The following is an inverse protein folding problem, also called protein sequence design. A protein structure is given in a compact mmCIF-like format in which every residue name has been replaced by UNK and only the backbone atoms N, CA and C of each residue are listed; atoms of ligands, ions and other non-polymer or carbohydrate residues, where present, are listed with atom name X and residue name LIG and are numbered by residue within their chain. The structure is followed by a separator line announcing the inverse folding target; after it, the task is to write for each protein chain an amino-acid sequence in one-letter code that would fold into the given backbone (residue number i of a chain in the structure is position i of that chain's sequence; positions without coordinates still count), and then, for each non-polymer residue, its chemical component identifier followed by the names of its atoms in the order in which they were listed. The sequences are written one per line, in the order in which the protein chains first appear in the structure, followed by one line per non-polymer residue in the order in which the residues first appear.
data_IF_973078237148
#
_entry.id   IF_973078237148
#
_cell.length_a   1.000
_cell.length_b   1.000
_cell.length_c   1.000
_cell.angle_alpha   90.00
_cell.angle_beta   90.00
_cell.angle_gamma   90.00
#
_symmetry.space_group_name_H-M   'P 1'
#
loop_
_entity.id
_entity.type
_entity.pdbx_description
1 polymer ?
#
# COMPACT_ATOMS: atom_id res chain seq x y z
N UNK A 1 -16.62 -12.82 -4.41
CA UNK A 1 -16.47 -11.44 -3.76
C UNK A 1 -16.95 -10.37 -4.05
N UNK A 2 -17.91 -9.77 -2.83
CA UNK A 2 -19.27 -8.75 -3.77
C UNK A 2 -18.22 -7.12 -3.79
N UNK A 3 -18.68 -6.78 -4.58
CA UNK A 3 -18.43 -5.44 -5.11
C UNK A 3 -18.33 -4.21 -4.66
N UNK A 4 -17.45 -3.03 -4.34
CA UNK A 4 -17.58 -1.93 -3.37
C UNK A 4 -19.12 -1.20 -3.50
N UNK A 5 -19.41 -1.34 -4.80
CA UNK A 5 -20.93 -0.32 -5.11
C UNK A 5 -22.39 -1.30 -4.52
N UNK A 6 -21.87 -2.65 -4.50
CA UNK A 6 -23.13 -3.30 -4.03
C UNK A 6 -22.99 -3.30 -2.29
N UNK A 7 -21.71 -3.35 -1.77
CA UNK A 7 -21.42 -3.40 -0.83
C UNK A 7 -21.98 -1.88 0.44
N UNK A 8 -21.90 -0.65 -0.55
CA UNK A 8 -22.65 0.62 -0.62
C UNK A 8 -24.34 0.81 -0.31
N UNK A 9 -23.98 -0.36 -1.39
CA UNK A 9 -25.45 -0.09 -1.93
C UNK A 9 -26.47 -1.15 -0.52
N UNK A 10 -26.37 -1.84 0.20
CA UNK A 10 -27.05 -2.83 1.10
C UNK A 10 -26.46 -1.96 2.64
N UNK A 11 -25.52 -0.98 2.67
CA UNK A 11 -25.69 -0.83 3.70
C UNK A 11 -26.91 0.93 3.69
N UNK A 12 -26.92 1.08 2.62
CA UNK A 12 -27.61 2.00 2.58
C UNK A 12 -29.38 1.32 2.54
N UNK A 13 -29.50 0.37 2.13
CA UNK A 13 -30.76 -0.55 2.41
C UNK A 13 -31.40 -0.99 3.71
N UNK A 14 -29.98 -1.16 4.49
CA UNK A 14 -29.93 -1.34 6.07
C UNK A 14 -30.20 -0.16 6.76
N UNK A 15 -30.25 1.15 6.13
CA UNK A 15 -30.88 2.41 6.47
C UNK A 15 -29.84 3.24 6.94
N UNK A 16 -28.39 2.70 6.97
CA UNK A 16 -26.96 3.46 6.67
C UNK A 16 -26.87 4.40 6.08
N UNK A 17 -26.82 5.92 6.13
CA UNK A 17 -27.07 6.82 5.04
C UNK A 17 -25.42 7.79 5.47
N UNK A 18 -24.51 7.68 6.88
CA UNK A 18 -23.57 7.82 6.63
C UNK A 18 -22.56 7.15 6.93
N UNK A 19 -21.22 6.85 6.34
CA UNK A 19 -20.89 5.47 5.26
C UNK A 19 -19.13 6.63 5.80
N UNK A 20 -18.40 5.71 5.97
CA UNK A 20 -16.87 5.95 6.04
C UNK A 20 -16.26 4.76 5.32
N UNK A 21 -15.81 5.23 3.69
CA UNK A 21 -14.62 3.83 3.14
C UNK A 21 -13.97 3.88 3.88
N UNK A 22 -12.93 3.08 3.93
CA UNK A 22 -11.33 2.55 4.18
C UNK A 22 -10.91 1.89 3.37
N UNK A 23 -9.80 1.73 2.10
CA UNK A 23 -9.74 0.82 1.27
C UNK A 23 -8.36 0.31 1.89
N UNK A 24 -7.49 -0.92 1.08
CA UNK A 24 -6.43 -1.30 2.36
C UNK A 24 -5.29 -0.92 0.75
N UNK A 25 -6.03 -0.04 -0.40
CA UNK A 25 -4.87 -0.05 -1.13
C UNK A 25 -3.36 0.64 -0.31
N UNK A 26 -2.16 0.35 -0.88
CA UNK A 26 -0.87 0.64 -0.67
C UNK A 26 -0.35 2.44 -0.89
N UNK A 27 -0.48 1.92 -2.48
CA UNK A 27 -0.31 3.53 -3.14
C UNK A 27 -1.78 4.06 -3.67
N UNK A 28 -1.72 5.58 -4.13
CA UNK A 28 -2.78 6.42 -4.38
C UNK A 28 -2.32 5.98 -6.07
N UNK A 29 -3.33 4.78 -6.72
CA UNK A 29 -3.12 4.45 -7.84
C UNK A 29 -4.88 4.01 -8.51
N UNK A 30 -4.37 3.65 -9.71
CA UNK A 30 -5.90 3.80 -10.45
C UNK A 30 -6.82 2.66 -8.99
N UNK A 31 -7.11 1.62 -8.53
CA UNK A 31 -8.13 1.12 -7.94
C UNK A 31 -8.35 2.60 -6.66
N UNK A 32 -7.50 2.95 -6.19
CA UNK A 32 -7.98 3.94 -5.20
C UNK A 32 -8.48 5.06 -6.33
N UNK A 33 -8.26 5.59 -7.07
CA UNK A 33 -8.85 6.60 -7.71
C UNK A 33 -10.53 5.85 -8.55
N UNK A 34 -10.36 5.30 -9.11
CA UNK A 34 -11.69 4.37 -9.32
C UNK A 34 -12.78 4.22 -7.92
N UNK A 35 -12.10 3.89 -7.18
CA UNK A 35 -13.34 3.66 -5.71
C UNK A 35 -13.16 5.22 -5.30
N UNK A 36 -12.55 6.05 -5.36
CA UNK A 36 -13.03 7.22 -4.95
C UNK A 36 -13.68 8.08 -6.19
N UNK A 37 -13.46 7.51 -7.17
CA UNK A 37 -14.53 7.85 -8.15
C UNK A 37 -16.03 7.53 -7.98
N UNK A 38 -15.96 6.67 -7.62
CA UNK A 38 -17.37 5.90 -7.28
C UNK A 38 -18.20 6.16 -6.20
N UNK A 39 -17.13 6.69 -5.47
CA UNK A 39 -17.87 7.19 -4.06
C UNK A 39 -18.08 8.76 -3.76
N UNK A 40 -17.38 9.36 -4.72
CA UNK A 40 -17.77 10.82 -5.10
C UNK A 40 -19.42 10.73 -6.06
N UNK A 41 -18.97 10.18 -7.00
CA UNK A 41 -20.32 9.85 -7.59
C UNK A 41 -21.53 9.82 -6.68
N UNK A 42 -21.72 8.47 -6.06
CA UNK A 42 -22.84 7.99 -4.89
C UNK A 42 -23.13 9.23 -4.01
N UNK A 43 -22.21 10.11 -3.64
CA UNK A 43 -22.04 11.14 -2.22
C UNK A 43 -22.49 12.72 -2.79
N UNK A 44 -22.52 12.70 -4.32
CA UNK A 44 -22.70 13.79 -5.03
C UNK A 44 -24.43 14.16 -5.49
N UNK A 45 -24.62 12.65 -5.43
CA UNK A 45 -26.24 12.43 -5.88
C UNK A 45 -27.44 13.28 -4.56
N UNK A 46 -28.32 14.29 -5.56
CA UNK A 46 -28.73 15.18 -4.42
C UNK A 46 -30.45 14.77 -5.48
N UNK A 47 -31.57 15.24 -4.36
CA UNK A 47 -32.97 15.05 -4.64
C UNK A 47 -33.95 15.88 -4.49
N UNK A 48 -34.84 16.21 -4.52
CA UNK A 48 -35.81 17.25 -4.65
C UNK A 48 -36.31 17.07 -2.77
N UNK A 49 -36.28 15.97 -2.67
CA UNK A 49 -36.70 15.69 -1.19
C UNK A 49 -35.55 15.34 -0.47
N UNK A 50 -34.88 15.89 0.91
CA UNK A 50 -34.28 15.70 1.45
C UNK A 50 -34.03 13.94 1.81
N UNK A 51 -35.01 13.30 2.22
CA UNK A 51 -35.26 12.13 2.71
C UNK A 51 -35.64 11.16 1.61
N UNK A 52 -35.07 11.56 0.26
CA UNK A 52 -35.40 10.45 -1.02
C UNK A 52 -33.32 10.30 -1.41
N UNK A 53 -32.59 11.56 -0.41
CA UNK A 53 -31.02 11.55 -0.68
C UNK A 53 -30.43 10.21 0.09
N UNK A 54 -29.41 9.39 -0.59
CA UNK A 54 -29.71 8.35 -0.55
C UNK A 54 -28.11 8.38 0.63
N UNK A 55 -27.19 9.15 0.41
CA UNK A 55 -26.18 9.81 1.40
C UNK A 55 -26.35 11.02 2.09
N UNK A 56 -26.33 10.81 3.67
CA UNK A 56 -26.17 12.37 4.14
C UNK A 56 -24.48 12.28 4.52
N UNK A 57 -24.08 11.58 4.42
CA UNK A 57 -22.50 11.35 4.18
C UNK A 57 -21.88 10.14 3.21
N UNK A 58 -21.03 10.45 2.54
CA UNK A 58 -19.67 9.24 2.24
C UNK A 58 -18.64 9.60 2.06
N UNK A 59 -18.07 9.12 2.65
CA UNK A 59 -16.80 9.75 2.62
C UNK A 59 -15.66 8.52 2.28
N UNK A 60 -14.55 8.53 1.67
CA UNK A 60 -13.44 7.69 1.75
C UNK A 60 -12.16 8.52 2.38
N UNK A 61 -11.48 7.38 2.82
CA UNK A 61 -10.17 7.52 3.66
C UNK A 61 -8.29 7.19 2.49
N UNK A 62 -7.82 7.77 3.06
CA UNK A 62 -6.27 7.83 2.00
C UNK A 62 -5.43 6.38 2.24
N UNK A 63 -5.19 5.89 1.16
CA UNK A 63 -3.80 4.53 1.26
C UNK A 63 -3.11 4.80 2.04
N UNK A 64 -2.11 3.82 2.58
CA UNK A 64 -1.46 3.95 3.09
C UNK A 64 -0.01 4.41 3.17
N UNK A 65 0.41 5.12 1.73
CA UNK A 65 1.14 6.23 1.53
C UNK A 65 0.72 7.67 1.21
N UNK A 66 -0.66 8.10 1.79
CA UNK A 66 -1.11 9.30 2.13
C UNK A 66 -1.86 9.16 0.60
N UNK A 67 -2.27 10.30 0.46
CA UNK A 67 -2.91 11.04 -0.84
C UNK A 67 -2.81 12.67 -1.09
N UNK A 68 -2.51 13.19 -2.30
CA UNK A 68 -1.82 14.85 -2.32
C UNK A 68 -3.27 15.30 -1.89
N UNK A 69 -3.05 16.44 -0.76
CA UNK A 69 -4.00 17.07 -0.30
C UNK A 69 -3.23 18.11 0.39
N UNK A 70 -4.05 19.21 1.65
CA UNK A 70 -3.73 20.30 1.88
C UNK A 70 -3.86 20.35 3.69
N UNK A 71 -4.99 19.73 3.86
CA UNK A 71 -5.40 19.05 5.55
C UNK A 71 -4.26 18.06 5.92
N UNK A 72 -3.88 16.78 4.96
CA UNK A 72 -3.27 15.83 5.80
C UNK A 72 -2.06 15.90 4.68
N UNK A 73 -1.00 16.17 5.50
CA UNK A 73 0.31 16.15 4.16
C UNK A 73 0.91 14.70 3.88
N UNK A 74 0.79 14.61 2.75
CA UNK A 74 1.39 13.33 1.88
C UNK A 74 2.43 13.10 2.86
N UNK A 75 3.88 13.76 2.89
CA UNK A 75 5.36 13.37 3.13
C UNK A 75 5.20 13.10 4.97
N UNK A 76 3.97 13.55 5.69
CA UNK A 76 3.73 12.43 7.17
C UNK A 76 3.01 10.97 7.06
N UNK A 77 2.10 11.05 6.23
CA UNK A 77 1.79 9.50 5.58
C UNK A 77 3.17 8.21 5.40
N UNK A 78 3.76 8.97 4.34
CA UNK A 78 5.02 8.02 4.12
C UNK A 78 5.90 7.87 5.43
N UNK A 79 6.54 8.76 5.77
CA UNK A 79 7.06 8.83 7.59
C UNK A 79 6.51 7.69 8.23
N UNK A 80 5.26 7.95 8.33
CA UNK A 80 4.51 6.87 9.42
C UNK A 80 4.36 5.53 8.68
N UNK A 81 4.34 5.23 7.51
CA UNK A 81 4.65 3.85 7.26
C UNK A 81 6.24 3.51 7.15
N UNK A 82 6.84 4.77 7.20
CA UNK A 82 8.71 4.01 7.00
C UNK A 82 8.43 3.81 8.64
N UNK A 83 8.33 4.04 9.69
CA UNK A 83 8.01 4.30 11.12
C UNK A 83 7.50 2.70 11.36
N UNK A 84 6.37 1.82 10.35
CA UNK A 84 5.65 1.25 10.72
C UNK A 84 6.13 -0.48 10.33
N UNK A 85 7.60 0.21 9.43
CA UNK A 85 8.39 -0.90 8.49
C UNK A 85 9.38 -1.54 9.66
N UNK A 86 9.71 -0.83 10.74
CA UNK A 86 10.75 -1.08 11.92
C UNK A 86 11.26 -2.51 12.13
N UNK A 87 10.13 -3.02 11.98
CA UNK A 87 10.39 -4.61 11.84
C UNK A 87 11.12 -5.21 11.03
N UNK A 88 10.70 -4.59 9.71
CA UNK A 88 11.20 -5.36 8.90
C UNK A 88 12.89 -5.00 8.50
N UNK A 89 13.27 -3.75 9.00
CA UNK A 89 14.78 -3.52 8.91
C UNK A 89 15.46 -3.73 10.17
N UNK A 90 14.69 -4.62 11.74
CA UNK A 90 15.18 -5.19 12.50
C UNK A 90 15.86 -6.70 11.81
N UNK A 91 14.77 -7.63 11.15
CA UNK A 91 14.97 -8.82 10.22
C UNK A 91 16.04 -8.60 9.71
N UNK A 92 16.22 -7.81 8.52
CA UNK A 92 17.24 -7.41 7.63
C UNK A 92 18.42 -7.43 8.36
N UNK A 93 18.43 -6.33 9.44
CA UNK A 93 19.55 -6.15 10.36
C UNK A 93 20.30 -7.57 10.77
N UNK A 94 19.56 -8.19 11.72
CA UNK A 94 19.78 -9.27 11.67
C UNK A 94 19.99 -10.52 11.16
N UNK A 95 19.92 -10.21 9.90
CA UNK A 95 20.55 -11.35 8.90
C UNK A 95 21.33 -11.28 8.33
N UNK A 96 22.39 -9.62 8.73
CA UNK A 96 22.77 -8.96 7.88
C UNK A 96 22.84 -8.97 6.14
N UNK A 97 21.43 -8.41 5.98
CA UNK A 97 21.14 -8.23 4.66
C UNK A 97 20.61 -7.34 4.09
N UNK A 98 20.48 -6.36 2.84
CA UNK A 98 19.30 -5.42 2.62
C UNK A 98 18.36 -5.83 2.36
N UNK A 99 17.32 -4.91 2.84
CA UNK A 99 15.44 -5.60 2.34
C UNK A 99 15.40 -4.79 0.81
N UNK A 100 14.78 -5.82 0.47
CA UNK A 100 14.09 -5.76 -0.59
C UNK A 100 12.30 -5.75 -0.51
N UNK A 101 11.81 -4.63 -1.04
CA UNK A 101 10.47 -4.88 -1.19
C UNK A 101 9.90 -4.77 -2.57
N UNK A 102 8.77 -5.72 -2.61
CA UNK A 102 8.26 -6.13 -3.71
C UNK A 102 6.81 -5.94 -3.65
N UNK A 103 6.33 -4.63 -4.43
CA UNK A 103 5.42 -3.89 -4.39
C UNK A 103 4.10 -4.48 -5.78
N UNK A 104 3.15 -3.80 -5.61
CA UNK A 104 2.31 -4.69 -7.00
C UNK A 104 2.74 -3.80 -7.99
N UNK A 105 2.77 -2.51 -8.06
CA UNK A 105 2.56 -1.69 -8.83
C UNK A 105 1.48 -1.59 -9.91
N UNK A 106 1.88 -0.74 -11.38
CA UNK A 106 0.48 -0.91 -12.27
C UNK A 106 1.43 -0.38 -13.30
N UNK A 107 1.04 -1.23 -15.07
CA UNK A 107 1.71 -0.94 -15.96
C UNK A 107 0.99 0.06 -16.66
N UNK A 108 -0.69 0.48 -16.13
CA UNK A 108 -1.53 1.78 -16.71
C UNK A 108 -1.02 2.71 -15.99
N UNK A 109 -1.51 2.97 -15.08
CA UNK A 109 -1.08 4.32 -14.05
C UNK A 109 0.00 4.19 -13.29
N UNK A 110 0.55 5.00 -13.45
CA UNK A 110 2.04 5.82 -12.32
C UNK A 110 1.40 5.51 -11.44
N UNK A 111 2.42 4.43 -10.49
CA UNK A 111 2.22 4.70 -8.97
C UNK A 111 3.78 4.56 -8.53
N UNK A 112 4.72 4.58 -9.50
CA UNK A 112 6.12 4.55 -9.00
C UNK A 112 6.91 5.74 -8.25
N UNK A 113 6.46 7.01 -8.20
CA UNK A 113 7.05 7.68 -7.97
C UNK A 113 6.78 7.54 -6.06
N UNK A 114 5.45 6.91 -5.48
CA UNK A 114 5.01 6.69 -4.10
C UNK A 114 6.46 6.13 -3.42
N UNK A 115 6.38 4.42 -4.61
CA UNK A 115 7.35 3.41 -4.23
C UNK A 115 9.00 4.36 -4.12
N UNK A 116 9.56 4.72 -4.80
CA UNK A 116 10.52 5.83 -4.81
C UNK A 116 10.65 6.79 -3.87
N UNK A 117 9.88 7.27 -3.81
CA UNK A 117 9.79 8.57 -2.14
C UNK A 117 9.75 7.82 -0.77
N UNK A 118 9.31 6.76 -0.65
CA UNK A 118 9.15 5.90 0.47
C UNK A 118 10.81 5.08 0.32
N UNK A 119 11.30 4.41 -0.89
CA UNK A 119 12.42 4.02 -0.62
C UNK A 119 13.47 5.09 -0.12
N UNK A 120 13.41 6.17 -0.62
CA UNK A 120 14.64 6.93 -0.04
C UNK A 120 14.02 7.40 1.47
N UNK A 121 12.80 7.70 2.06
CA UNK A 121 12.63 8.25 3.47
C UNK A 121 13.17 6.68 4.05
N UNK A 122 13.04 5.59 3.59
CA UNK A 122 13.36 4.49 4.67
C UNK A 122 15.17 4.39 4.49
N UNK A 123 15.77 4.57 3.50
CA UNK A 123 17.03 4.63 3.47
C UNK A 123 17.34 5.66 4.74
N UNK A 124 16.97 6.82 4.71
CA UNK A 124 17.37 8.31 5.50
C UNK A 124 17.00 7.95 6.45
N UNK A 125 15.61 7.10 7.16
CA UNK A 125 15.71 6.81 8.72
C UNK A 125 16.38 5.76 8.96
N UNK A 126 16.70 4.59 8.01
CA UNK A 126 17.49 3.67 8.11
C UNK A 126 18.68 3.42 7.71
N UNK A 127 19.50 4.34 7.81
CA UNK A 127 20.85 3.98 6.68
C UNK A 127 21.76 2.88 6.76
N UNK A 128 21.89 2.29 8.39
CA UNK A 128 22.52 1.23 8.14
C UNK A 128 22.19 -0.22 7.44
N UNK A 129 20.59 0.30 6.97
CA UNK A 129 20.32 -1.21 6.43
C UNK A 129 19.70 -0.88 4.29
N UNK A 130 20.49 -1.26 3.50
CA UNK A 130 20.28 -0.71 2.53
C UNK A 130 19.09 -1.26 1.85
N UNK A 131 17.77 -0.60 1.62
CA UNK A 131 16.24 -0.70 1.66
C UNK A 131 16.49 -0.70 -0.14
N UNK A 132 15.63 -1.43 -0.58
CA UNK A 132 15.18 -0.86 -2.06
C UNK A 132 13.45 -1.55 -2.41
N UNK A 133 13.35 -1.10 -3.07
CA UNK A 133 11.51 -1.04 -4.05
C UNK A 133 11.62 -1.59 -4.69
N UNK A 134 11.19 -2.83 -5.48
CA UNK A 134 10.41 -2.50 -7.22
C UNK A 134 9.33 -2.96 -7.01
N UNK A 135 8.40 -3.00 -8.36
CA UNK A 135 7.08 -3.32 -8.65
C UNK A 135 6.86 -4.43 -9.39
N UNK A 136 5.76 -5.27 -9.09
CA UNK A 136 5.85 -6.65 -10.64
C UNK A 136 5.44 -5.88 -11.71
N UNK A 137 4.66 -5.34 -11.45
CA UNK A 137 3.92 -4.25 -12.69
C UNK A 137 5.20 -2.92 -12.88
N UNK A 138 4.78 -2.52 -14.03
CA UNK A 138 5.72 -0.45 -14.21
C UNK A 138 6.67 -0.59 -13.65
N UNK A 139 7.29 0.77 -12.46
CA UNK A 139 8.04 0.73 -12.21
C UNK A 139 8.32 1.46 -10.76
N UNK A 140 8.96 1.42 -10.39
CA UNK A 140 10.44 1.27 -10.77
C UNK A 140 10.47 -0.49 -10.63
N UNK A 141 10.73 -1.51 -12.11
CA UNK A 141 11.32 -2.79 -11.98
C UNK A 141 12.52 -3.65 -11.24
N UNK A 142 11.93 -4.86 -11.57
CA UNK A 142 13.34 -5.85 -11.30
C UNK A 142 14.31 -5.61 -11.47
N UNK A 143 14.52 -4.92 -12.68
CA UNK A 143 15.72 -4.65 -13.48
C UNK A 143 16.54 -2.94 -12.39
N UNK A 144 15.56 -2.54 -12.51
CA UNK A 144 15.81 -1.46 -10.98
C UNK A 144 16.44 -1.71 -9.76
N UNK A 145 15.82 -2.43 -9.48
CA UNK A 145 16.25 -3.56 -7.99
C UNK A 145 17.56 -4.06 -8.29
N UNK A 146 17.94 -4.80 -9.61
CA UNK A 146 19.02 -5.43 -9.84
C UNK A 146 19.98 -4.22 -9.76
N UNK A 147 20.26 -3.17 -10.27
CA UNK A 147 21.26 -1.95 -10.75
C UNK A 147 21.67 -1.92 -9.05
N UNK A 148 20.80 -1.51 -8.38
CA UNK A 148 20.67 -1.04 -6.81
C UNK A 148 21.65 -1.66 -6.40
N UNK A 149 20.89 -2.88 -5.93
CA UNK A 149 21.72 -4.60 -5.05
C UNK A 149 22.98 -4.52 -6.27
N UNK A 150 23.24 -4.53 -7.15
CA UNK A 150 24.90 -4.86 -7.69
C UNK A 150 25.66 -3.20 -7.27
N UNK A 151 25.53 -1.82 -7.64
CA UNK A 151 25.98 -0.79 -7.31
C UNK A 151 26.74 -1.21 -6.28
N UNK A 152 25.87 -1.57 -4.57
CA UNK A 152 26.20 -1.95 -3.76
C UNK A 152 26.69 -2.98 -3.11
N UNK A 153 27.38 -4.08 -4.29
CA UNK A 153 27.63 -5.22 -3.94
C UNK A 153 27.33 -6.39 -2.94
N UNK A 154 25.63 -6.08 -3.10
CA UNK A 154 24.84 -6.70 -2.13
C UNK A 154 24.90 -8.32 -2.02
N UNK A 155 24.90 -9.12 -1.40
CA UNK A 155 25.31 -10.96 -1.42
C UNK A 155 23.81 -11.40 -0.93
N UNK A 156 23.46 -10.59 -0.06
CA UNK A 156 22.26 -11.24 1.07
C UNK A 156 21.12 -10.38 0.94
N UNK A 157 19.57 -10.59 0.70
CA UNK A 157 18.53 -9.97 0.86
C UNK A 157 17.66 -10.45 1.68
N UNK A 158 16.59 -10.10 2.36
CA UNK A 158 15.59 -9.97 3.08
C UNK A 158 14.71 -9.62 1.74
N UNK A 159 13.58 -10.75 1.12
CA UNK A 159 12.34 -10.05 0.64
C UNK A 159 11.27 -10.26 1.07
N UNK A 160 10.20 -8.83 0.71
CA UNK A 160 9.24 -8.44 1.64
C UNK A 160 7.90 -8.44 0.41
N UNK A 161 7.37 -8.92 0.51
CA UNK A 161 6.18 -8.29 -0.10
C UNK A 161 5.27 -6.84 0.31
N UNK A 162 5.50 -6.18 -0.40
CA UNK A 162 4.89 -4.70 -0.14
C UNK A 162 3.05 -4.20 -0.67
N UNK A 163 2.48 -5.26 0.21
CA UNK A 163 1.15 -5.48 -0.58
C UNK A 163 0.15 -6.32 1.07
N UNK A 164 -0.94 -6.11 0.84
CA UNK A 164 -1.28 -6.07 1.73
C UNK A 164 -1.80 -7.80 2.77
N UNK A 165 -1.98 -8.79 1.82
CA UNK A 165 -1.86 -9.85 1.26
C UNK A 165 -0.54 -10.26 0.76
N UNK A 166 0.15 -11.69 1.71
CA UNK A 166 0.93 -12.43 0.60
C UNK A 166 -0.09 -13.43 -0.16
N UNK A 167 -0.51 -12.93 -1.14
CA UNK A 167 -1.39 -13.82 -2.05
C UNK A 167 -0.30 -14.48 -3.32
N UNK A 168 -1.54 -14.50 -4.04
CA UNK A 168 -0.28 -15.04 -5.63
C UNK A 168 0.76 -14.33 -6.39
N UNK A 169 1.26 -13.19 -6.21
CA UNK A 169 2.71 -12.53 -6.44
C UNK A 169 3.40 -12.64 -5.18
N UNK A 170 3.13 -12.98 -3.93
CA UNK A 170 4.04 -12.88 -2.96
C UNK A 170 4.64 -14.73 -3.07
N UNK A 171 3.75 -14.92 -3.41
CA UNK A 171 4.45 -16.90 -3.34
C UNK A 171 4.82 -17.38 -4.54
N UNK A 172 4.27 -16.86 -5.30
CA UNK A 172 5.01 -17.09 -7.19
C UNK A 172 5.92 -16.33 -7.36
N UNK A 173 5.72 -14.71 -7.75
CA UNK A 173 6.69 -13.60 -8.47
C UNK A 173 7.30 -13.50 -7.70
N UNK A 174 7.48 -13.32 -6.40
CA UNK A 174 8.49 -13.06 -5.26
C UNK A 174 9.46 -14.55 -4.70
N UNK A 175 8.59 -15.38 -4.20
CA UNK A 175 9.46 -16.71 -4.11
C UNK A 175 9.29 -17.52 -4.55
N UNK A 176 8.65 -17.98 -5.90
CA UNK A 176 8.09 -19.49 -5.98
C UNK A 176 8.92 -19.87 -6.82
N UNK A 177 9.18 -21.28 -7.06
CA UNK A 177 10.25 -21.85 -7.74
C UNK A 177 10.22 -22.12 -9.50
N UNK A 178 9.49 -21.30 -9.77
CA UNK A 178 9.62 -20.85 -11.41
C UNK A 178 11.20 -19.48 -11.62
N UNK A 179 11.83 -19.98 -13.05
CA UNK A 179 13.03 -18.81 -13.21
C UNK A 179 12.45 -18.09 -13.30
N UNK A 180 11.08 -17.30 -13.59
CA UNK A 180 10.95 -16.07 -13.75
C UNK A 180 10.53 -15.05 -11.97
N UNK A 181 10.62 -16.05 -11.19
CA UNK A 181 10.49 -15.69 -10.12
C UNK A 181 11.71 -14.38 -9.46
N UNK A 182 11.08 -13.54 -8.96
CA UNK A 182 12.52 -12.27 -8.42
C UNK A 182 13.28 -12.98 -7.63
N UNK A 183 13.20 -13.98 -6.56
CA UNK A 183 13.82 -14.88 -6.14
C UNK A 183 14.62 -16.01 -6.95
N UNK A 184 14.16 -16.29 -7.60
CA UNK A 184 15.17 -17.31 -8.73
C UNK A 184 16.10 -16.51 -9.48
N UNK A 185 15.56 -15.38 -10.11
CA UNK A 185 16.48 -14.04 -10.91
C UNK A 185 17.45 -13.79 -10.04
N UNK A 186 17.21 -13.52 -8.97
CA UNK A 186 18.35 -12.66 -7.65
C UNK A 186 19.47 -13.58 -7.45
N UNK A 187 18.75 -15.08 -7.30
CA UNK A 187 19.78 -16.30 -6.35
C UNK A 187 20.88 -16.07 -8.33
N UNK A 188 20.58 -15.99 -9.08
CA UNK A 188 21.46 -16.28 -10.25
C UNK A 188 22.34 -15.41 -10.46
N UNK A 189 21.93 -14.17 -10.02
CA UNK A 189 22.75 -13.48 -9.90
C UNK A 189 24.15 -13.54 -8.55
N UNK A 190 24.14 -14.43 -8.00
CA UNK A 190 24.47 -14.59 -6.87
C UNK A 190 24.25 -14.28 -5.20
N UNK A 191 23.49 -13.51 -5.06
CA UNK A 191 22.83 -12.90 -4.03
C UNK A 191 21.72 -14.28 -3.26
N UNK A 192 21.97 -14.46 -1.97
CA UNK A 192 21.08 -15.22 -1.21
C UNK A 192 20.15 -14.69 -0.62
N UNK A 193 18.72 -15.03 -1.09
CA UNK A 193 17.74 -14.63 -0.49
C UNK A 193 16.78 -15.16 0.32
N UNK A 194 16.24 -14.43 1.59
CA UNK A 194 15.40 -14.57 2.37
C UNK A 194 14.45 -14.50 2.49
N UNK A 195 13.33 -15.05 1.98
CA UNK A 195 11.46 -15.09 1.41
C UNK A 195 11.05 -14.84 2.81
N UNK A 196 10.22 -13.60 3.20
CA UNK A 196 9.61 -13.37 3.88
C UNK A 196 7.96 -12.92 3.76
N UNK A 197 7.32 -14.33 3.87
CA UNK A 197 6.07 -14.64 3.51
C UNK A 197 4.89 -13.97 4.45
N UNK A 198 5.18 -12.61 4.63
CA UNK A 198 4.07 -12.20 5.32
C UNK A 198 3.31 -11.15 4.44
N UNK A 199 2.23 -10.47 4.77
CA UNK A 199 1.13 -9.88 3.98
C UNK A 199 1.56 -8.17 4.95
N UNK A 200 1.55 -7.15 4.88
CA UNK A 200 1.38 -5.80 4.95
C UNK A 200 0.30 -5.95 6.15
N UNK A 201 -0.50 -6.25 5.69
CA UNK A 201 -1.95 -6.76 6.87
C UNK A 201 -1.69 -7.38 7.93
N UNK A 202 -0.94 -8.13 8.46
CA UNK A 202 -0.31 -8.78 9.44
C UNK A 202 0.65 -8.32 10.41
N UNK A 203 1.07 -6.89 10.03
CA UNK A 203 1.38 -5.67 10.57
C UNK A 203 0.82 -4.58 12.19
N UNK A 204 0.70 -5.01 12.90
CA UNK A 204 -0.65 -3.82 13.25
C UNK A 204 -0.45 -2.49 13.50
N UNK A 205 0.46 -2.00 13.48
CA UNK A 205 1.27 -0.69 12.77
C UNK A 205 0.64 -0.77 11.75
N UNK A 206 1.01 -0.85 10.52
CA UNK A 206 0.16 -0.88 9.20
C UNK A 206 -1.55 -0.70 9.05
N UNK A 207 -2.23 -1.48 10.17
CA UNK A 207 -3.45 -1.63 10.55
C UNK A 207 -3.61 -0.38 11.33
N UNK A 208 -2.72 0.26 11.72
CA UNK A 208 -3.13 1.17 12.57
C UNK A 208 -3.13 2.48 11.55
N UNK A 209 -2.78 2.64 10.63
CA UNK A 209 -2.39 3.41 9.32
C UNK A 209 -3.70 3.28 8.81
N UNK A 210 -4.47 2.35 8.49
CA UNK A 210 -5.77 2.63 8.16
C UNK A 210 -7.20 3.06 8.77
N UNK A 211 -6.99 2.59 10.00
CA UNK A 211 -7.67 3.12 11.33
C UNK A 211 -7.96 4.84 11.50
N UNK A 212 -6.31 4.83 11.15
CA UNK A 212 -6.38 6.56 11.44
C UNK A 212 -6.99 7.15 10.42
N UNK A 213 -6.43 6.90 9.37
CA UNK A 213 -7.08 7.14 7.74
C UNK A 213 -8.59 6.92 7.60
N UNK A 214 -8.90 6.39 8.01
CA UNK A 214 -10.81 5.84 8.28
C UNK A 214 -11.53 7.27 9.22
N UNK A 215 -10.48 7.61 10.67
CA UNK A 215 -10.95 8.28 11.40
C UNK A 215 -10.40 9.97 10.76
N UNK A 216 -9.61 10.42 10.24
CA UNK A 216 -8.93 11.18 9.84
C UNK A 216 -10.46 11.67 8.65
N UNK A 217 -10.66 10.89 7.46
CA UNK A 217 -11.86 11.11 6.78
C UNK A 217 -13.52 11.20 7.32
N UNK A 218 -13.35 10.69 8.70
CA UNK A 218 -14.90 10.64 9.36
C UNK A 218 -14.78 11.95 10.02
N UNK A 219 -13.34 12.51 10.60
CA UNK A 219 -13.34 13.74 11.20
C UNK A 219 -13.42 14.88 10.16
N UNK A 220 -12.45 14.75 9.30
CA UNK A 220 -12.69 15.93 7.93
C UNK A 220 -14.66 16.15 7.81
N UNK A 221 -15.12 15.00 7.79
CA UNK A 221 -16.51 15.12 6.80
C UNK A 221 -17.53 15.44 8.01
N UNK A 222 -16.65 15.88 9.52
CA UNK A 222 -17.64 15.90 10.48
C UNK A 222 -18.63 14.86 10.90
N UNK A 223 -17.94 13.59 11.13
CA UNK A 223 -18.74 12.12 11.42
C UNK A 223 -18.25 11.67 12.54
N UNK A 224 -19.18 11.53 13.92
CA UNK A 224 -18.78 10.83 14.86
C UNK A 224 -18.46 9.91 14.96
N UNK A 225 -17.36 8.73 15.11
CA UNK A 225 -17.52 7.48 14.92
C UNK A 225 -17.64 7.21 16.48
N UNK A 226 -18.21 6.31 16.85
CA UNK A 226 -18.76 5.31 17.69
C UNK A 226 -18.07 4.19 18.42
#
# INVERSE_FOLDING_TARGET
VQGPLAAIANFQDDGYDTLVVQHTHIAPAEEFLDLSSYVRALASINTIKVRFKPFHRLVIGRPMLGFFGVTHPYVEDIKTAVRAMKEDIDRARKEGAALVYMGHGNDHFPSGGSYLQFEHEMRSAYPDVLTVVGTVEGYPALSQVLEQLQAADVKKVVIRAFMIVAGDHATNDMAGPDRDSWKSILEKQGITVIPYLHGMGENDRVAEIYVNHAADAAQDAGIVLK
#
